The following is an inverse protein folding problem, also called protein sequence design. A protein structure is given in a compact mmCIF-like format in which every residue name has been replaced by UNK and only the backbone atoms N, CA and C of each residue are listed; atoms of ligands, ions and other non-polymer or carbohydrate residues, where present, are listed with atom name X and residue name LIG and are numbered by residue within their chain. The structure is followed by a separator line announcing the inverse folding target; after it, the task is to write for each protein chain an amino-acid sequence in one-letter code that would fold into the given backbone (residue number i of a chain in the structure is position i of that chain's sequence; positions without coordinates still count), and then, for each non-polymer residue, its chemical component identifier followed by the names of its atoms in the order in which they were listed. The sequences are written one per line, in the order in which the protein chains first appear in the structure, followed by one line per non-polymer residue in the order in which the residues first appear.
data_IF_565817546005
#
_entry.id   IF_565817546005
#
_cell.length_a   1.000
_cell.length_b   1.000
_cell.length_c   1.000
_cell.angle_alpha   90.00
_cell.angle_beta   90.00
_cell.angle_gamma   90.00
#
_symmetry.space_group_name_H-M   'P 1'
#
loop_
_entity.id
_entity.type
_entity.pdbx_description
1 polymer ?
#
# COMPACT_ATOMS: atom_id res chain seq x y z
N UNK A 1 -7.21 -28.43 -10.36
CA UNK A 1 -6.47 -26.84 -9.70
C UNK A 1 -6.26 -25.93 -10.87
N UNK A 2 -5.80 -26.68 -11.96
CA UNK A 2 -5.61 -25.07 -13.47
C UNK A 2 -6.39 -24.86 -13.77
N UNK A 3 -7.80 -26.03 -13.73
CA UNK A 3 -8.82 -25.97 -14.74
C UNK A 3 -10.14 -24.75 -13.97
N UNK A 4 -9.73 -24.67 -12.56
CA UNK A 4 -10.44 -24.21 -11.27
C UNK A 4 -10.52 -22.51 -11.65
N UNK A 5 -8.60 -22.71 -11.50
CA UNK A 5 -8.23 -20.99 -11.77
C UNK A 5 -8.56 -20.38 -12.89
N UNK A 6 -8.50 -21.08 -13.99
CA UNK A 6 -8.30 -20.87 -15.54
C UNK A 6 -10.18 -20.19 -15.36
N UNK A 7 -11.09 -20.79 -14.93
CA UNK A 7 -12.49 -20.62 -14.94
C UNK A 7 -13.24 -19.51 -13.99
N UNK A 8 -12.26 -18.86 -12.94
CA UNK A 8 -12.54 -18.00 -11.69
C UNK A 8 -11.62 -17.29 -10.91
N UNK A 9 -10.20 -17.32 -10.87
CA UNK A 9 -9.26 -16.36 -10.82
C UNK A 9 -9.29 -15.19 -12.10
N UNK A 10 -9.42 -14.00 -11.13
CA UNK A 10 -9.45 -12.68 -11.93
C UNK A 10 -8.25 -12.19 -12.42
N UNK A 11 -6.90 -12.97 -12.35
CA UNK A 11 -5.60 -13.09 -12.61
C UNK A 11 -5.92 -13.50 -14.43
N UNK A 12 -7.09 -14.45 -14.31
CA UNK A 12 -7.02 -15.56 -16.07
C UNK A 12 -8.04 -14.60 -16.53
N UNK A 13 -8.32 -13.15 -16.36
CA UNK A 13 -9.22 -12.55 -17.10
C UNK A 13 -8.82 -10.92 -17.80
N UNK A 14 -7.24 -10.29 -17.05
CA UNK A 14 -6.55 -9.77 -17.54
C UNK A 14 -6.79 -8.86 -18.87
N UNK A 15 -7.12 -10.05 -19.98
CA UNK A 15 -7.31 -9.59 -21.09
C UNK A 15 -8.51 -8.93 -21.76
N UNK A 16 -9.35 -8.71 -20.63
CA UNK A 16 -11.03 -8.37 -20.52
C UNK A 16 -10.88 -6.34 -19.81
N UNK A 17 -9.74 -6.29 -19.11
CA UNK A 17 -9.60 -5.26 -18.63
C UNK A 17 -8.63 -4.08 -19.05
N UNK A 18 -8.36 -4.25 -20.25
CA UNK A 18 -7.37 -3.56 -21.24
C UNK A 18 -7.74 -2.25 -21.41
N UNK A 19 -7.56 -1.18 -21.41
CA UNK A 19 -7.95 0.23 -21.88
C UNK A 19 -8.94 0.16 -21.08
N UNK A 20 -9.59 -0.43 -20.16
CA UNK A 20 -11.00 0.11 -19.01
C UNK A 20 -9.66 1.08 -17.82
N UNK A 21 -10.09 2.21 -17.28
CA UNK A 21 -9.39 2.27 -16.05
C UNK A 21 -9.97 1.31 -15.03
N UNK A 22 -8.90 1.17 -14.17
CA UNK A 22 -9.13 0.80 -12.78
C UNK A 22 -8.58 1.22 -11.84
N UNK A 23 -9.25 1.43 -10.21
CA UNK A 23 -8.70 1.66 -9.09
C UNK A 23 -8.86 0.29 -7.93
N UNK A 24 -7.65 0.21 -7.74
CA UNK A 24 -7.73 -1.09 -6.54
C UNK A 24 -7.65 -0.21 -4.98
N UNK A 25 -7.77 -1.11 -4.65
CA UNK A 25 -8.23 -0.58 -2.90
C UNK A 25 -7.80 -1.87 -1.92
N UNK A 26 -6.81 -1.44 -1.15
CA UNK A 26 -6.07 -2.50 -0.24
C UNK A 26 -5.97 -2.01 1.21
N UNK A 27 -5.81 -2.75 2.40
CA UNK A 27 -5.61 -2.25 3.57
C UNK A 27 -4.18 -2.87 4.08
N UNK A 28 -3.64 -1.79 4.89
CA UNK A 28 -2.14 -2.56 5.63
C UNK A 28 -2.64 -3.78 6.62
N UNK A 29 -3.95 -3.43 6.88
CA UNK A 29 -3.88 -4.09 8.35
C UNK A 29 -4.91 -5.45 7.62
N UNK A 30 -5.58 -5.86 6.95
CA UNK A 30 -6.39 -6.51 6.12
C UNK A 30 -6.15 -7.89 7.08
N UNK A 31 -7.16 -8.67 7.92
CA UNK A 31 -6.86 -9.98 8.35
C UNK A 31 -6.21 -11.40 7.40
N UNK A 32 -7.14 -11.26 6.44
CA UNK A 32 -6.91 -12.03 5.19
C UNK A 32 -5.69 -11.87 4.07
N UNK A 33 -5.15 -10.61 3.76
CA UNK A 33 -4.28 -10.53 2.47
C UNK A 33 -3.62 -9.51 3.22
N UNK A 34 -2.20 -9.76 3.03
CA UNK A 34 -0.77 -9.42 3.30
C UNK A 34 -0.64 -8.01 2.38
N UNK A 35 -0.04 -7.01 3.21
CA UNK A 35 0.09 -5.59 2.63
C UNK A 35 0.71 -5.41 1.20
N UNK A 36 1.89 -7.19 1.04
CA UNK A 36 2.26 -7.08 -0.47
C UNK A 36 2.21 -7.95 -1.59
N UNK A 37 0.47 -8.68 -1.25
CA UNK A 37 0.53 -9.51 -1.90
C UNK A 37 0.22 -9.11 -3.79
N UNK A 38 0.11 -7.77 -3.86
CA UNK A 38 -0.19 -6.78 -5.59
C UNK A 38 1.22 -7.21 -5.91
N UNK A 39 2.22 -7.98 -5.23
CA UNK A 39 3.76 -8.17 -5.77
C UNK A 39 3.43 -9.36 -7.41
N UNK A 40 2.83 -10.24 -6.79
CA UNK A 40 2.51 -11.48 -7.53
C UNK A 40 1.84 -10.79 -8.85
N UNK A 41 0.83 -10.01 -8.98
CA UNK A 41 -0.28 -9.64 -10.41
C UNK A 41 -0.30 -8.22 -10.57
N UNK A 42 0.51 -7.11 -9.79
CA UNK A 42 0.33 -5.83 -10.04
C UNK A 42 0.93 -5.33 -11.31
N UNK A 43 2.16 -6.20 -11.81
CA UNK A 43 3.29 -5.78 -12.62
C UNK A 43 2.24 -6.29 -13.93
N UNK A 44 1.51 -7.27 -14.32
CA UNK A 44 0.71 -7.71 -15.21
C UNK A 44 -1.04 -7.03 -15.33
N UNK A 45 -1.13 -6.44 -14.19
CA UNK A 45 -2.72 -5.67 -14.44
C UNK A 45 -2.65 -4.82 -15.57
N UNK A 46 -3.26 -4.69 -16.25
CA UNK A 46 -3.46 -3.95 -17.45
C UNK A 46 -3.59 -2.89 -17.02
N UNK A 47 -2.93 -1.22 -17.82
CA UNK A 47 -3.01 -0.31 -17.86
C UNK A 47 -4.46 0.43 -18.20
N UNK A 48 -4.91 1.48 -18.17
CA UNK A 48 -4.71 2.43 -17.28
C UNK A 48 -5.40 1.65 -15.85
N UNK A 49 -3.99 1.62 -14.72
CA UNK A 49 -4.46 1.05 -13.48
C UNK A 49 -4.06 2.02 -12.04
N UNK A 50 -4.50 2.20 -11.00
CA UNK A 50 -4.60 3.14 -10.38
C UNK A 50 -4.48 2.28 -8.60
N UNK A 51 -3.41 2.35 -7.29
CA UNK A 51 -3.52 1.64 -6.54
C UNK A 51 -3.53 2.50 -5.36
N UNK A 52 -4.68 1.96 -4.50
CA UNK A 52 -4.22 2.53 -2.96
C UNK A 52 -4.16 1.25 -2.03
N UNK A 53 -3.15 1.94 -0.96
CA UNK A 53 -3.13 1.20 0.67
C UNK A 53 -3.42 2.27 1.26
N UNK A 54 -5.00 2.00 2.22
CA UNK A 54 -5.59 2.56 3.40
C UNK A 54 -4.66 1.65 4.18
N UNK A 55 -3.52 3.33 5.01
CA UNK A 55 -3.37 2.81 6.39
C UNK A 55 -3.87 2.62 7.73
N UNK A 56 -3.73 1.74 8.13
CA UNK A 56 -4.52 1.28 9.38
C UNK A 56 -5.82 0.80 9.42
N UNK A 57 -6.32 0.37 7.99
CA UNK A 57 -7.51 -0.21 7.79
C UNK A 57 -7.15 -1.73 7.79
N UNK A 58 -8.70 -1.90 8.79
CA UNK A 58 -9.23 -3.42 8.22
C UNK A 58 -9.64 -3.78 7.19
N UNK A 59 -10.28 -5.48 6.76
CA UNK A 59 -10.78 -6.08 5.79
C UNK A 59 -11.60 -5.09 5.10
N UNK A 60 -12.98 -4.18 5.68
CA UNK A 60 -13.50 -3.68 4.91
C UNK A 60 -13.48 -2.39 4.59
N UNK A 61 -12.49 -2.14 4.94
CA UNK A 61 -11.85 -0.69 4.53
C UNK A 61 -12.77 0.41 5.96
N UNK A 62 -13.87 -0.50 7.26
CA UNK A 62 -14.63 0.80 7.68
C UNK A 62 -13.68 1.93 8.09
N UNK A 63 -12.62 1.26 9.10
CA UNK A 63 -11.36 1.70 9.70
C UNK A 63 -10.91 3.12 8.54
N UNK A 64 -11.18 2.62 7.55
CA UNK A 64 -10.20 3.88 6.81
C UNK A 64 -10.99 4.39 5.70
N UNK A 65 -11.98 4.58 6.53
CA UNK A 65 -13.31 5.48 5.63
C UNK A 65 -13.26 6.74 5.19
N UNK A 66 -12.12 7.05 5.93
CA UNK A 66 -12.13 9.17 6.02
C UNK A 66 -11.11 8.88 4.54
N UNK A 67 -10.63 8.17 4.01
CA UNK A 67 -9.55 8.05 3.05
C UNK A 67 -10.11 7.60 1.67
N UNK A 68 -10.62 5.93 2.21
CA UNK A 68 -11.46 5.65 0.95
C UNK A 68 -12.48 6.04 0.12
N UNK A 69 -13.32 7.26 0.71
CA UNK A 69 -14.85 8.04 0.11
C UNK A 69 -14.31 8.98 -0.85
N UNK A 70 -13.10 9.59 -0.32
CA UNK A 70 -12.51 10.88 -1.29
C UNK A 70 -11.85 9.94 -2.32
N UNK A 71 -10.91 8.96 -2.30
CA UNK A 71 -10.50 8.35 -3.41
C UNK A 71 -11.65 7.89 -4.42
N UNK A 72 -12.21 7.30 -3.95
CA UNK A 72 -13.32 6.52 -4.71
C UNK A 72 -14.01 7.76 -5.51
N UNK A 73 -14.37 8.59 -4.92
CA UNK A 73 -15.41 9.57 -5.54
C UNK A 73 -14.44 10.32 -6.62
N UNK A 74 -12.95 10.94 -6.17
CA UNK A 74 -11.91 11.07 -6.94
C UNK A 74 -12.27 10.89 -8.13
N UNK A 75 -12.01 9.31 -8.23
CA UNK A 75 -11.54 8.38 -9.47
C UNK A 75 -12.72 8.36 -10.22
N UNK A 76 -14.22 8.25 -9.85
CA UNK A 76 -14.87 8.59 -10.51
C UNK A 76 -14.83 9.64 -11.08
N UNK A 77 -15.07 10.70 -10.21
CA UNK A 77 -14.68 12.55 -11.00
C UNK A 77 -14.25 12.50 -12.20
N UNK A 78 -12.70 12.10 -11.72
CA UNK A 78 -11.80 12.25 -13.02
C UNK A 78 -12.26 11.28 -14.48
N UNK A 79 -13.02 10.17 -14.11
CA UNK A 79 -13.21 8.94 -15.12
C UNK A 79 -14.48 10.05 -15.69
N UNK A 80 -15.27 10.43 -15.70
CA UNK A 80 -16.56 11.21 -15.44
C UNK A 80 -16.25 12.77 -16.52
N UNK A 81 -15.39 13.17 -16.25
CA UNK A 81 -14.47 14.49 -16.52
C UNK A 81 -13.36 14.61 -17.40
N UNK A 82 -13.06 13.08 -18.12
CA UNK A 82 -11.93 13.28 -18.83
C UNK A 82 -10.70 13.96 -17.94
N UNK A 83 -10.44 13.76 -16.81
CA UNK A 83 -9.26 14.50 -16.09
C UNK A 83 -7.74 13.36 -15.97
N UNK A 84 -6.98 14.22 -17.00
CA UNK A 84 -5.49 13.50 -16.59
C UNK A 84 -5.49 13.46 -15.49
N UNK A 85 -4.98 11.93 -15.30
CA UNK A 85 -4.29 11.17 -14.50
C UNK A 85 -2.77 11.52 -14.20
N UNK A 86 -2.06 11.20 -12.92
CA UNK A 86 -0.97 11.10 -12.88
C UNK A 86 -0.01 10.05 -13.48
N UNK A 87 0.87 10.24 -13.90
CA UNK A 87 1.22 8.79 -14.63
C UNK A 87 2.72 8.65 -13.20
N UNK A 88 2.79 7.31 -12.62
CA UNK A 88 3.49 7.36 -11.38
C UNK A 88 4.23 5.81 -11.88
N UNK A 89 5.65 6.37 -11.96
CA UNK A 89 6.31 4.69 -12.11
C UNK A 89 7.05 4.39 -10.83
N UNK A 90 7.40 3.34 -10.33
CA UNK A 90 8.40 3.34 -9.42
C UNK A 90 9.58 1.99 -9.40
N UNK A 91 10.45 2.01 -8.64
CA UNK A 91 11.27 1.09 -8.85
C UNK A 91 11.72 0.85 -7.31
N UNK A 92 12.31 -0.52 -7.69
CA UNK A 92 12.42 -0.60 -6.17
C UNK A 92 14.33 -1.40 -5.53
N UNK A 93 15.43 -1.18 -4.89
CA UNK A 93 16.51 -1.11 -4.83
C UNK A 93 16.36 -2.68 -3.85
N UNK A 94 16.08 -4.02 -4.32
CA UNK A 94 16.17 -5.10 -3.96
C UNK A 94 17.35 -5.72 -3.79
N UNK A 95 18.56 -5.37 -4.23
CA UNK A 95 19.82 -5.72 -4.11
C UNK A 95 20.66 -5.07 -2.82
N UNK A 96 20.20 -3.71 -2.67
CA UNK A 96 20.77 -3.00 -1.65
C UNK A 96 19.51 -2.69 -0.11
N UNK A 97 19.42 -1.51 0.15
CA UNK A 97 19.00 -1.19 1.58
C UNK A 97 16.97 -1.75 1.36
N UNK A 98 16.26 -1.86 0.19
CA UNK A 98 15.28 -2.27 0.01
C UNK A 98 14.58 -0.69 -0.85
N UNK A 99 15.30 0.43 -0.85
CA UNK A 99 14.82 1.55 -1.31
C UNK A 99 13.62 2.07 -2.36
N UNK A 100 12.48 2.76 -2.30
CA UNK A 100 11.91 2.96 -3.01
C UNK A 100 12.11 3.88 -3.98
N UNK A 101 11.70 4.14 -4.81
CA UNK A 101 11.86 5.96 -6.09
C UNK A 101 10.69 5.67 -7.03
N UNK A 102 10.09 6.83 -6.50
CA UNK A 102 8.84 7.09 -6.94
C UNK A 102 9.24 8.18 -7.94
N UNK A 103 9.20 8.16 -9.16
CA UNK A 103 9.11 9.03 -10.29
C UNK A 103 8.04 9.32 -11.12
N UNK A 104 7.45 10.88 -10.78
CA UNK A 104 6.06 11.57 -11.26
C UNK A 104 6.36 12.00 -12.35
N UNK A 105 5.33 11.73 -13.74
CA UNK A 105 5.34 12.33 -14.81
C UNK A 105 4.29 12.83 -14.98
N UNK A 106 3.87 14.02 -15.85
CA UNK A 106 2.45 14.48 -16.10
C UNK A 106 1.52 15.15 -15.32
N UNK A 107 1.18 16.24 -15.07
CA UNK A 107 0.27 16.60 -14.26
C UNK A 107 0.77 16.91 -12.65
N UNK A 108 2.20 17.29 -12.57
CA UNK A 108 3.20 17.30 -11.70
C UNK A 108 2.84 18.82 -10.57
N UNK A 109 2.47 19.78 -11.17
CA UNK A 109 1.92 21.43 -10.35
C UNK A 109 0.71 20.67 -9.23
N UNK A 110 -0.14 19.86 -9.07
CA UNK A 110 -0.90 19.33 -8.71
C UNK A 110 -0.66 17.67 -7.53
N UNK A 111 1.24 18.60 -7.21
CA UNK A 111 1.05 17.02 -5.87
C UNK A 111 1.13 17.76 -4.66
N UNK A 112 -0.02 17.53 -3.81
CA UNK A 112 0.74 18.64 -2.45
C UNK A 112 1.60 17.83 -1.49
N UNK A 113 1.29 16.26 -0.93
CA UNK A 113 2.61 15.99 -0.57
C UNK A 113 3.17 14.17 -1.13
N UNK A 114 4.08 13.86 -0.97
CA UNK A 114 4.67 12.65 -0.99
C UNK A 114 5.00 11.85 0.34
N UNK A 115 4.27 10.74 1.64
CA UNK A 115 4.44 10.26 2.51
C UNK A 115 5.17 8.83 2.27
N UNK A 116 5.82 8.25 3.35
CA UNK A 116 6.46 7.12 3.24
C UNK A 116 5.56 6.80 4.74
N UNK A 117 4.99 5.77 4.37
CA UNK A 117 4.44 4.85 5.35
C UNK A 117 5.17 3.69 5.41
N UNK A 118 5.00 3.36 7.05
CA UNK A 118 6.06 2.19 7.56
C UNK A 118 5.30 1.23 8.68
N UNK A 119 5.14 0.08 9.08
CA UNK A 119 4.64 -0.60 10.55
C UNK A 119 5.29 -2.36 10.27
N UNK A 120 5.54 -2.49 11.38
CA UNK A 120 6.00 -3.46 11.87
C UNK A 120 5.01 -4.88 12.20
N UNK A 121 5.40 -5.79 11.90
CA UNK A 121 4.88 -7.41 11.93
C UNK A 121 4.92 -7.46 13.57
N UNK A 122 4.20 -8.52 14.30
CA UNK A 122 4.27 -9.35 15.48
C UNK A 122 5.78 -9.62 15.44
N UNK A 123 5.83 -9.62 16.88
CA UNK A 123 7.56 -9.87 17.71
C UNK A 123 7.26 -11.52 18.30
N UNK A 124 6.51 -12.19 18.01
CA UNK A 124 6.32 -13.59 18.31
C UNK A 124 7.80 -14.59 17.55
N UNK A 125 7.87 -15.65 18.45
CA UNK A 125 8.88 -16.55 18.47
C UNK A 125 8.84 -17.70 18.16
N UNK A 126 9.11 -17.71 16.33
CA UNK A 126 9.69 -17.01 15.62
C UNK A 126 8.80 -16.19 14.82
N UNK A 127 9.17 -14.81 14.52
CA UNK A 127 8.81 -13.66 14.02
C UNK A 127 8.15 -13.93 13.23
N UNK A 128 6.71 -13.37 12.95
CA UNK A 128 5.88 -13.90 11.87
C UNK A 128 5.66 -12.65 11.09
N UNK A 129 5.11 -12.84 9.65
CA UNK A 129 4.81 -12.45 9.07
C UNK A 129 3.27 -11.63 9.12
N UNK A 130 3.05 -10.95 10.73
CA UNK A 130 1.70 -10.65 10.86
C UNK A 130 1.69 -9.37 11.47
N UNK A 131 0.76 -8.71 10.01
CA UNK A 131 0.80 -7.14 10.30
C UNK A 131 -0.84 -6.98 10.58
N UNK A 132 -1.42 -7.85 11.24
CA UNK A 132 -2.74 -7.79 12.09
C UNK A 132 -2.54 -7.09 13.12
N UNK A 133 -3.65 -5.84 13.73
CA UNK A 133 -3.68 -5.45 14.94
C UNK A 133 -4.33 -6.25 16.04
N UNK A 134 -5.17 -7.03 15.50
CA UNK A 134 -5.65 -7.75 16.46
C UNK A 134 -5.33 -9.13 16.10
N UNK A 135 -4.74 -9.72 16.76
CA UNK A 135 -4.95 -11.67 16.12
C UNK A 135 -5.23 -12.23 18.18
N UNK A 136 -4.88 -13.67 17.80
CA UNK A 136 -5.54 -14.89 18.78
C UNK A 136 -3.85 -15.06 19.63
N UNK A 137 -3.30 -14.47 19.98
CA UNK A 137 -2.26 -14.95 20.37
C UNK A 137 -2.16 -15.22 22.19
N UNK A 138 -1.74 -16.36 22.48
CA UNK A 138 -1.68 -16.88 23.96
C UNK A 138 -0.58 -17.61 23.56
N UNK A 139 0.40 -17.13 24.60
CA UNK A 139 0.28 -15.98 25.35
C UNK A 139 0.64 -14.84 24.44
N UNK A 140 0.05 -13.40 24.58
CA UNK A 140 0.22 -12.27 23.72
C UNK A 140 1.51 -11.76 23.69
N UNK A 141 2.32 -12.06 23.15
CA UNK A 141 3.81 -11.47 23.12
C UNK A 141 4.11 -10.38 22.32
N UNK A 142 3.34 -10.27 21.76
CA UNK A 142 3.78 -8.76 20.24
C UNK A 142 2.56 -7.69 20.50
N UNK A 143 2.28 -7.42 22.14
CA UNK A 143 1.16 -6.93 22.45
C UNK A 143 0.20 -6.89 23.42
N UNK A 144 -0.67 -6.17 23.81
CA UNK A 144 -1.59 -6.28 24.81
C UNK A 144 -2.96 -6.93 24.62
N UNK A 145 -2.98 -7.93 25.72
CA UNK A 145 -4.35 -8.17 25.83
C UNK A 145 -5.76 -7.77 25.83
N UNK A 146 -6.26 -7.70 25.04
CA UNK A 146 -7.60 -7.05 24.76
C UNK A 146 -8.90 -7.80 24.86
N UNK A 147 -10.23 -7.32 24.96
CA UNK A 147 -11.28 -7.82 24.97
C UNK A 147 -11.34 -8.57 26.01
N UNK A 148 -11.75 -8.56 27.35
CA UNK A 148 -11.35 -9.46 28.43
C UNK A 148 -10.31 -10.62 28.64
N UNK A 149 -9.18 -10.54 27.63
CA UNK A 149 -8.30 -11.00 27.34
C UNK A 149 -8.18 -12.31 26.22
N UNK A 150 -8.92 -11.91 25.64
CA UNK A 150 -9.44 -12.96 24.25
C UNK A 150 -8.35 -12.92 23.38
N UNK A 151 -8.32 -11.60 22.80
CA UNK A 151 -7.17 -11.10 21.79
C UNK A 151 -6.05 -10.51 22.25
N UNK A 152 -5.00 -10.34 21.54
CA UNK A 152 -4.31 -9.89 21.31
C UNK A 152 -3.83 -8.53 20.41
N UNK A 153 -3.87 -7.55 20.68
CA UNK A 153 -3.36 -6.29 19.90
C UNK A 153 -2.07 -5.79 20.09
N UNK A 154 -1.36 -5.44 18.74
CA UNK A 154 -0.80 -5.47 18.36
C UNK A 154 -0.35 -3.81 17.87
N UNK A 155 0.25 -2.62 18.58
CA UNK A 155 0.46 -1.89 18.09
C UNK A 155 1.15 -1.56 16.90
N UNK A 156 2.01 -2.18 17.07
CA UNK A 156 3.31 -2.15 16.11
C UNK A 156 3.13 -2.47 14.81
N UNK A 157 2.03 -3.13 14.65
CA UNK A 157 1.08 -2.84 13.35
C UNK A 157 0.60 -1.96 12.35
N UNK A 158 0.74 -1.03 13.21
CA UNK A 158 -0.02 0.36 12.42
C UNK A 158 1.28 1.00 12.17
N UNK A 159 1.01 1.73 11.13
CA UNK A 159 1.68 2.55 10.04
C UNK A 159 2.04 3.86 10.01
N UNK A 160 3.08 4.01 10.71
CA UNK A 160 3.71 5.55 10.39
C UNK A 160 4.44 5.83 9.62
N UNK A 161 3.76 7.64 9.41
CA UNK A 161 3.45 8.44 8.25
C UNK A 161 5.04 9.20 8.35
N UNK A 162 5.96 9.28 7.57
CA UNK A 162 6.84 10.63 7.82
C UNK A 162 6.89 11.28 5.52
N UNK A 163 6.27 12.51 5.88
CA UNK A 163 6.57 13.06 5.04
C UNK A 163 7.75 13.43 4.24
N UNK A 164 7.65 13.25 2.73
CA UNK A 164 8.65 13.10 2.08
C UNK A 164 9.28 14.26 1.38
N UNK A 165 10.80 14.90 1.05
CA UNK A 165 10.55 16.11 0.35
C UNK A 165 11.33 15.17 -0.96
N UNK A 166 11.18 15.85 -2.21
CA UNK A 166 11.09 15.59 -3.46
C UNK A 166 12.46 15.82 -3.73
N UNK A 167 13.33 14.74 -4.37
CA UNK A 167 15.07 14.61 -4.69
C UNK A 167 15.27 15.28 -5.72
N UNK A 168 14.31 15.59 -6.76
CA UNK A 168 15.12 16.27 -7.66
C UNK A 168 12.65 16.60 -8.57
N UNK A 169 12.96 18.06 -8.53
CA UNK A 169 11.73 18.77 -9.29
C UNK A 169 12.13 19.89 -10.35
N UNK A 170 11.94 19.18 -11.48
CA UNK A 170 11.85 20.20 -12.77
C UNK A 170 10.72 20.73 -13.52
N UNK A 171 9.97 20.70 -12.68
CA UNK A 171 8.20 20.79 -13.04
C UNK A 171 7.43 20.47 -14.40
N UNK A 172 8.28 19.25 -14.86
CA UNK A 172 7.74 18.17 -15.98
C UNK A 172 7.86 17.12 -15.07
N UNK A 173 8.61 16.25 -14.02
CA UNK A 173 8.87 15.18 -13.32
C UNK A 173 9.33 15.30 -11.68
N UNK A 174 8.68 14.92 -11.25
CA UNK A 174 9.36 15.08 -9.54
C UNK A 174 9.80 13.52 -8.87
N UNK A 175 10.21 13.31 -8.43
CA UNK A 175 11.01 12.22 -8.06
C UNK A 175 11.43 12.27 -6.33
N UNK A 176 10.62 11.22 -5.91
CA UNK A 176 10.26 10.82 -4.21
C UNK A 176 11.53 9.52 -4.17
N UNK A 177 11.97 9.65 -2.90
CA UNK A 177 13.42 8.26 -2.83
C UNK A 177 12.97 8.16 -1.12
N UNK A 178 12.13 6.84 -1.03
CA UNK A 178 11.92 7.08 0.42
C UNK A 178 12.79 5.52 0.61
N UNK A 179 13.95 5.62 1.34
CA UNK A 179 14.99 4.68 2.71
C UNK A 179 14.03 4.07 3.50
N UNK A 180 14.07 2.64 3.91
CA UNK A 180 13.30 1.60 4.95
C UNK A 180 14.17 2.83 6.23
N UNK A 181 13.73 2.40 7.03
CA UNK A 181 13.71 2.87 8.44
C UNK A 181 14.37 1.42 8.97
N UNK A 182 15.10 2.27 9.93
CA UNK A 182 16.06 0.68 10.52
C UNK A 182 14.69 -0.91 10.98
N UNK A 183 15.26 -1.77 10.94
CA UNK A 183 14.40 -2.87 10.92
C UNK A 183 15.17 -3.16 12.32
N UNK A 184 13.61 -3.54 13.33
CA UNK A 184 14.08 -3.95 14.21
C UNK A 184 14.06 -5.26 14.34
N UNK A 185 15.54 -6.13 15.53
CA UNK A 185 15.47 -7.65 15.23
C UNK A 185 13.90 -8.48 15.78
N UNK A 186 14.00 -9.36 14.99
CA UNK A 186 12.77 -10.42 14.80
C UNK A 186 11.77 -9.44 15.10
N UNK A 187 11.50 -8.39 13.98
CA UNK A 187 10.81 -8.28 13.06
C UNK A 187 10.33 -8.38 11.47
N UNK A 188 9.47 -8.07 11.15
CA UNK A 188 9.12 -7.71 9.25
C UNK A 188 8.77 -6.53 9.67
N UNK A 189 9.28 -5.36 8.64
CA UNK A 189 8.75 -4.17 8.47
C UNK A 189 8.23 -4.25 6.93
N UNK A 190 7.05 -3.52 6.84
CA UNK A 190 6.23 -3.55 5.88
C UNK A 190 6.19 -1.99 5.63
N UNK A 191 6.75 -1.05 4.37
CA UNK A 191 6.81 0.13 3.74
C UNK A 191 6.15 0.72 2.47
N UNK A 192 5.77 1.84 2.19
CA UNK A 192 5.34 1.91 0.86
C UNK A 192 5.50 3.63 0.65
N UNK A 193 5.38 4.15 -0.19
CA UNK A 193 4.94 5.68 -0.79
C UNK A 193 3.67 5.84 -0.82
N UNK A 194 3.09 7.14 -0.24
CA UNK A 194 2.07 7.20 -0.67
C UNK A 194 2.07 9.05 -1.50
N UNK A 195 1.82 9.00 -2.77
CA UNK A 195 1.60 10.42 -2.98
C UNK A 195 0.21 11.50 -2.90
N UNK A 196 -0.08 12.18 -2.40
CA UNK A 196 -1.73 13.00 -2.78
C UNK A 196 -1.39 13.91 -3.29
N UNK A 197 -2.74 14.07 -3.89
CA UNK A 197 -2.44 15.70 -5.02
C UNK A 197 -3.92 16.45 -4.53
N UNK A 198 -3.54 17.32 -5.27
CA UNK A 198 -4.26 19.11 -4.47
C UNK A 198 -5.91 18.65 -4.92
N UNK A 199 -6.33 18.11 -5.90
CA UNK A 199 -7.86 18.39 -6.47
C UNK A 199 -8.05 17.12 -6.48
N UNK A 200 -7.39 15.81 -5.86
CA UNK A 200 -7.45 14.35 -6.14
C UNK A 200 -7.01 13.88 -4.46
N UNK A 201 -8.06 13.73 -3.77
CA UNK A 201 -7.58 12.63 -3.10
C UNK A 201 -7.01 11.17 -3.78
N UNK A 202 -6.39 10.80 -4.78
CA UNK A 202 -5.90 9.60 -5.14
C UNK A 202 -4.92 9.64 -4.89
N UNK A 203 -4.51 8.60 -3.96
CA UNK A 203 -3.25 8.51 -3.61
C UNK A 203 -2.81 7.39 -4.13
N UNK A 204 -1.45 7.39 -4.87
CA UNK A 204 -1.12 6.36 -5.58
C UNK A 204 -0.16 5.93 -4.83
N UNK A 205 0.08 4.74 -4.93
CA UNK A 205 1.30 3.83 -3.87
C UNK A 205 2.26 2.97 -4.47
N UNK A 206 3.41 3.18 -4.26
CA UNK A 206 4.59 2.66 -5.21
C UNK A 206 4.86 1.58 -4.71
N UNK A 207 3.53 0.15 -4.14
CA UNK A 207 4.37 -1.03 -3.77
C UNK A 207 5.12 -1.04 -2.25
N UNK A 208 4.40 -2.31 -1.67
CA UNK A 208 5.00 -2.41 -0.42
C UNK A 208 6.00 -3.44 -0.55
N UNK A 209 7.31 -2.94 0.50
CA UNK A 209 8.43 -3.71 0.53
C UNK A 209 8.22 -4.07 2.02
N UNK A 210 8.42 -5.48 1.96
CA UNK A 210 8.56 -6.33 3.82
C UNK A 210 10.14 -6.73 3.60
N UNK A 211 10.63 -6.05 4.47
CA UNK A 211 11.95 -6.27 4.59
C UNK A 211 11.87 -7.19 6.70
N UNK A 212 13.14 -7.89 6.48
CA UNK A 212 13.70 -8.34 8.07
C UNK A 212 15.20 -8.26 7.99
N UNK A 213 15.38 -7.81 8.96
CA UNK A 213 17.07 -7.96 9.48
C UNK A 213 17.43 -9.52 10.55
#
# INVERSE_FOLDING_TARGET
MQQMFAACDPYSFFDRFEGIPKLVIDATNDEFFMPDDEYYWWPQFPEPRFFEMVPDAEHSLSTGIEQLVPTVATFVNSYLNDYAYPDIEWTIDYSGNGSITATLTGNTTRVKKAVRFHGLSCTGLPARRDFRVINLDDPCLCGVKVDTGEYCGNAESLFFATELTAVSNDGRQIVFVAEPPEVPKDHWMAFFIAIQYEMFQVICICTIIILKN
#
